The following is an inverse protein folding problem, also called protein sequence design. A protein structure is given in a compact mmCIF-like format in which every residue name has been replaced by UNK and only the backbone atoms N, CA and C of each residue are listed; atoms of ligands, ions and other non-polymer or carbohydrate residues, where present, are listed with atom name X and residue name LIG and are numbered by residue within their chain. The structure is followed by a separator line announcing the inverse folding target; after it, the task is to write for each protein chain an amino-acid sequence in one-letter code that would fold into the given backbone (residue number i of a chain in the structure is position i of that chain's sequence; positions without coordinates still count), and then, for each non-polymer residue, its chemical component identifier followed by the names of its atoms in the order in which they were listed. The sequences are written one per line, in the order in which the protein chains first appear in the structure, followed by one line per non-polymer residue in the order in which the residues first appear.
data_IF_753688610480
#
_entry.id   IF_753688610480
#
_cell.length_a   1.000
_cell.length_b   1.000
_cell.length_c   1.000
_cell.angle_alpha   90.00
_cell.angle_beta   90.00
_cell.angle_gamma   90.00
#
_symmetry.space_group_name_H-M   'P 1'
#
loop_
_entity.id
_entity.type
_entity.pdbx_description
1 polymer ?
#
# COMPACT_ATOMS: atom_id res chain seq x y z
N UNK A 1 33.87 9.33 -6.22
CA UNK A 1 32.93 9.28 -5.22
C UNK A 1 31.28 10.27 -6.01
N UNK A 2 30.13 9.08 -6.89
CA UNK A 2 29.19 9.42 -7.28
C UNK A 2 28.47 10.32 -6.45
N UNK A 3 27.95 12.02 -7.33
CA UNK A 3 27.14 12.63 -6.78
C UNK A 3 26.23 12.96 -7.22
N UNK A 4 24.81 13.37 -6.44
CA UNK A 4 23.24 13.54 -7.00
C UNK A 4 22.84 14.56 -6.34
N UNK A 5 22.24 14.91 -7.08
CA UNK A 5 21.33 16.13 -6.05
C UNK A 5 20.46 16.08 -5.21
N UNK A 6 20.33 15.05 -5.25
CA UNK A 6 19.17 14.21 -4.09
C UNK A 6 18.97 12.63 -3.93
N UNK A 7 19.40 11.82 -3.06
CA UNK A 7 19.33 10.78 -2.48
C UNK A 7 17.67 10.46 -1.76
N UNK A 8 16.93 9.80 -2.62
CA UNK A 8 15.71 8.77 -1.76
C UNK A 8 16.01 7.72 -1.42
N UNK A 9 15.33 6.99 -0.18
CA UNK A 9 15.73 6.01 0.52
C UNK A 9 14.32 5.34 1.00
N UNK A 10 13.55 4.15 0.62
CA UNK A 10 12.82 3.76 -0.07
C UNK A 10 11.93 3.65 -1.33
N UNK A 11 11.46 2.67 -1.92
CA UNK A 11 11.32 2.30 -3.37
C UNK A 11 9.75 2.23 -3.00
N UNK A 12 9.32 2.80 -2.20
CA UNK A 12 7.49 2.93 -2.15
C UNK A 12 6.83 3.69 -2.92
N UNK A 13 5.21 4.07 -2.52
CA UNK A 13 4.35 5.07 -3.26
C UNK A 13 5.35 6.10 -3.28
N UNK A 14 5.75 7.03 -1.69
CA UNK A 14 5.99 7.88 -1.69
C UNK A 14 7.44 8.05 -2.34
N UNK A 15 8.26 7.41 -2.24
CA UNK A 15 9.66 7.34 -3.00
C UNK A 15 9.56 7.69 -4.57
N UNK A 16 8.66 6.88 -4.68
CA UNK A 16 8.92 6.38 -6.46
C UNK A 16 7.72 8.46 -6.91
N UNK A 17 7.07 9.06 -6.42
CA UNK A 17 6.64 9.94 -6.39
C UNK A 17 7.30 11.17 -6.53
N UNK A 18 8.36 10.80 -5.52
CA UNK A 18 9.62 11.96 -4.87
C UNK A 18 10.86 11.68 -6.26
N UNK A 19 10.72 10.64 -6.67
CA UNK A 19 11.95 10.72 -7.88
C UNK A 19 10.99 11.46 -9.16
N UNK A 20 9.72 10.90 -9.37
CA UNK A 20 9.46 11.22 -10.70
C UNK A 20 8.97 12.54 -10.70
N UNK A 21 8.64 13.72 -9.25
CA UNK A 21 8.89 15.17 -9.36
C UNK A 21 10.02 15.80 -9.44
N UNK A 22 10.92 14.95 -8.99
CA UNK A 22 12.38 15.47 -9.14
C UNK A 22 13.13 15.03 -10.50
N UNK A 23 12.67 14.29 -10.94
CA UNK A 23 12.82 14.40 -12.71
C UNK A 23 12.18 15.37 -12.89
N UNK A 24 11.14 16.09 -13.13
CA UNK A 24 10.09 17.03 -13.70
C UNK A 24 11.18 18.39 -13.19
N UNK A 25 11.56 18.01 -12.30
CA UNK A 25 12.50 19.69 -11.74
C UNK A 25 14.00 19.40 -12.54
N UNK A 26 13.97 18.54 -13.46
CA UNK A 26 15.72 18.29 -13.82
C UNK A 26 16.53 18.50 -12.71
N UNK A 27 16.24 17.60 -11.64
CA UNK A 27 17.25 17.22 -10.47
C UNK A 27 17.75 15.62 -10.95
N UNK A 28 19.30 15.56 -10.60
CA UNK A 28 19.49 14.26 -10.78
C UNK A 28 19.02 13.54 -9.31
N UNK A 29 18.80 12.85 -9.34
CA UNK A 29 17.91 11.51 -7.83
C UNK A 29 18.24 10.36 -8.20
N UNK A 30 18.94 9.75 -7.21
CA UNK A 30 19.21 8.43 -7.12
C UNK A 30 17.88 7.61 -6.07
N UNK A 31 17.20 6.61 -6.50
CA UNK A 31 16.22 6.06 -5.13
C UNK A 31 17.22 4.71 -4.64
N UNK A 32 16.99 4.60 -3.63
CA UNK A 32 17.70 3.36 -3.21
C UNK A 32 16.83 2.25 -2.48
N UNK A 33 16.49 1.28 -2.38
CA UNK A 33 15.42 0.34 -2.38
C UNK A 33 15.86 -1.15 -1.89
N UNK A 34 15.51 -1.37 -0.57
CA UNK A 34 16.11 -2.39 0.40
C UNK A 34 15.58 -3.94 -0.66
N UNK A 35 14.43 -3.50 -1.30
CA UNK A 35 13.69 -4.91 -1.61
C UNK A 35 14.31 -5.33 -3.04
N UNK A 36 14.04 -6.20 -3.17
CA UNK A 36 14.40 -6.89 -4.75
C UNK A 36 13.76 -6.24 -5.60
N UNK A 37 12.99 -5.48 -5.80
CA UNK A 37 12.28 -4.19 -7.12
C UNK A 37 11.90 -3.66 -6.14
N UNK A 38 11.39 -2.12 -6.73
CA UNK A 38 11.22 -0.89 -6.29
C UNK A 38 9.22 -1.11 -5.83
N UNK A 39 8.47 -0.74 -4.80
CA UNK A 39 6.83 -1.32 -4.64
C UNK A 39 6.52 -2.84 -4.51
N UNK A 40 7.63 -3.93 -4.62
CA UNK A 40 7.19 -5.13 -4.41
C UNK A 40 6.75 -5.44 -3.26
N UNK A 41 7.49 -4.89 -1.99
CA UNK A 41 6.70 -5.03 -0.71
C UNK A 41 5.53 -4.81 -0.72
N UNK A 42 4.87 -4.00 -1.08
CA UNK A 42 3.53 -3.04 -0.71
C UNK A 42 2.09 -3.91 -1.15
N UNK A 43 2.11 -4.89 0.12
CA UNK A 43 1.06 -5.59 0.17
C UNK A 43 -0.20 -4.87 0.19
N UNK A 44 -0.39 -3.88 0.65
CA UNK A 44 -1.31 -3.21 0.94
C UNK A 44 -2.24 -3.05 -0.46
N UNK A 45 -3.36 -3.18 -0.53
CA UNK A 45 -3.83 -3.01 -1.80
C UNK A 45 -5.27 -2.44 -1.11
N UNK A 46 -5.97 -1.05 -2.09
CA UNK A 46 -6.74 -0.13 -1.24
C UNK A 46 -7.43 0.23 -2.29
N UNK A 47 -7.89 2.00 -1.52
CA UNK A 47 -8.47 2.78 -2.45
C UNK A 47 -7.55 3.57 -2.81
N UNK A 48 -7.05 4.41 -4.16
CA UNK A 48 -6.14 5.26 -4.16
C UNK A 48 -7.54 6.55 -4.18
N UNK A 49 -7.62 7.14 -3.40
CA UNK A 49 -8.44 8.48 -3.42
C UNK A 49 -7.94 9.57 -3.67
N UNK A 50 -8.63 10.34 -4.44
CA UNK A 50 -8.74 11.37 -5.11
C UNK A 50 -9.22 12.71 -4.24
N UNK A 51 -8.40 13.15 -2.94
CA UNK A 51 -8.68 14.13 -1.29
C UNK A 51 -8.99 15.83 -1.75
N UNK A 52 -10.05 15.99 -2.00
CA UNK A 52 -10.21 17.42 -2.04
C UNK A 52 -10.46 17.80 -0.66
N UNK A 53 -9.11 18.92 0.29
CA UNK A 53 -8.83 18.60 1.35
C UNK A 53 -9.79 19.78 1.88
N UNK A 54 -10.18 20.18 2.99
CA UNK A 54 -11.70 20.96 3.95
C UNK A 54 -11.25 22.38 3.14
N UNK A 55 -9.77 22.75 3.64
CA UNK A 55 -9.28 24.47 3.47
C UNK A 55 -8.05 24.21 2.54
N UNK A 56 -7.98 24.23 1.35
CA UNK A 56 -7.25 24.60 0.11
C UNK A 56 -6.99 23.95 -0.88
N UNK A 57 -6.03 23.91 -1.15
CA UNK A 57 -5.72 23.44 -2.84
C UNK A 57 -6.06 21.64 -2.66
N UNK A 58 -6.46 20.92 -3.31
CA UNK A 58 -6.78 19.42 -4.00
C UNK A 58 -5.74 19.02 -4.63
N UNK A 59 -4.74 18.21 -3.73
CA UNK A 59 -3.84 17.53 -3.98
C UNK A 59 -4.26 16.01 -4.61
N UNK A 60 -4.25 15.97 -5.68
CA UNK A 60 -4.85 14.75 -6.81
C UNK A 60 -3.34 14.52 -7.21
N UNK A 61 -3.33 12.97 -7.74
CA UNK A 61 -1.56 12.54 -8.21
C UNK A 61 -2.12 13.14 -9.44
N UNK A 62 -3.03 13.24 -10.34
CA UNK A 62 -2.89 13.76 -11.60
C UNK A 62 -2.10 15.56 -11.55
N UNK A 63 -2.27 16.10 -10.32
CA UNK A 63 -2.00 17.65 -10.24
C UNK A 63 -0.21 17.22 -10.07
N UNK A 64 0.21 16.19 -9.42
CA UNK A 64 1.87 15.86 -9.71
C UNK A 64 2.11 15.43 -11.29
N UNK A 65 1.15 13.96 -11.71
CA UNK A 65 1.41 13.82 -12.74
C UNK A 65 -0.17 13.63 -13.57
N UNK A 66 -0.25 14.16 -14.66
CA UNK A 66 -1.49 14.86 -15.15
C UNK A 66 -2.06 13.49 -16.32
N UNK A 67 -1.06 12.60 -16.50
CA UNK A 67 -1.44 11.23 -17.68
C UNK A 67 -1.65 10.37 -16.48
N UNK A 68 -1.42 10.37 -15.43
CA UNK A 68 -1.53 9.20 -14.05
C UNK A 68 -2.27 8.25 -14.22
N UNK A 69 -4.04 8.82 -14.65
CA UNK A 69 -5.44 7.74 -15.61
C UNK A 69 -5.11 7.39 -16.58
N UNK A 70 -4.38 7.58 -17.41
CA UNK A 70 -4.38 7.38 -18.83
C UNK A 70 -3.77 5.65 -18.92
N UNK A 71 -2.79 5.61 -18.08
CA UNK A 71 -1.97 4.42 -18.23
C UNK A 71 -1.73 3.37 -16.83
N UNK A 72 -2.51 4.05 -16.21
CA UNK A 72 -2.28 3.57 -14.60
C UNK A 72 -3.26 2.36 -14.58
N UNK A 73 -2.19 0.93 -13.75
CA UNK A 73 -3.16 -0.18 -13.70
C UNK A 73 -4.14 0.25 -12.09
N UNK A 74 -5.44 1.23 -12.46
CA UNK A 74 -6.10 1.06 -11.81
C UNK A 74 -7.04 -0.12 -11.93
N UNK A 75 -7.76 -0.74 -10.77
CA UNK A 75 -8.88 -1.81 -10.68
C UNK A 75 -9.98 -1.47 -11.74
N UNK A 76 -11.14 -1.13 -10.60
CA UNK A 76 -12.40 -0.23 -10.16
C UNK A 76 -12.59 1.11 -10.03
N UNK A 77 -13.54 1.74 -10.08
CA UNK A 77 -13.66 3.00 -9.58
C UNK A 77 -14.72 2.89 -9.05
N UNK A 78 -14.47 2.95 -7.10
CA UNK A 78 -15.12 2.95 -6.60
C UNK A 78 -16.54 3.75 -6.61
N UNK A 79 -18.18 3.22 -6.37
CA UNK A 79 -19.37 3.28 -6.41
C UNK A 79 -19.75 3.37 -5.11
N UNK A 80 -19.62 2.36 -4.21
CA UNK A 80 -20.02 1.83 -3.42
C UNK A 80 -19.55 1.81 -2.24
N UNK A 81 -19.79 2.20 -1.24
CA UNK A 81 -19.21 1.80 0.14
C UNK A 81 -20.20 1.36 1.53
N UNK A 82 -20.09 0.02 1.65
CA UNK A 82 -20.63 -0.79 2.99
C UNK A 82 -20.52 -0.79 4.03
N UNK A 83 -20.92 -0.36 5.20
CA UNK A 83 -20.15 -0.52 6.23
C UNK A 83 -21.09 -1.90 7.17
N UNK A 84 -20.41 -3.08 7.75
CA UNK A 84 -21.02 -4.19 8.26
C UNK A 84 -20.50 -3.74 9.89
N UNK A 85 -21.29 -4.14 10.31
CA UNK A 85 -21.54 -4.37 12.09
C UNK A 85 -21.95 -5.81 11.99
N UNK A 86 -20.69 -6.75 12.44
CA UNK A 86 -20.66 -8.12 12.87
C UNK A 86 -21.22 -8.45 14.49
N UNK A 87 -21.91 -9.36 14.97
CA UNK A 87 -22.11 -9.80 15.83
C UNK A 87 -22.81 -11.23 15.94
N UNK A 88 -21.64 -12.40 16.08
CA UNK A 88 -22.21 -13.47 16.13
C UNK A 88 -22.76 -14.00 14.31
N UNK A 89 -23.74 -14.44 14.83
CA UNK A 89 -24.79 -14.70 13.49
C UNK A 89 -25.73 -13.59 13.20
N UNK A 90 -25.75 -12.26 13.82
CA UNK A 90 -26.26 -11.21 13.46
C UNK A 90 -25.21 -9.84 12.65
N UNK A 91 -25.50 -9.41 11.39
CA UNK A 91 -24.71 -8.37 10.70
C UNK A 91 -26.27 -7.30 10.55
N UNK A 92 -25.60 -6.23 10.73
CA UNK A 92 -26.04 -4.69 10.39
C UNK A 92 -25.20 -4.36 9.10
N UNK A 93 -26.39 -4.14 8.40
CA UNK A 93 -25.31 -3.19 6.86
C UNK A 93 -26.02 -1.86 6.67
N UNK A 94 -25.13 -0.68 6.90
CA UNK A 94 -25.35 0.82 6.78
C UNK A 94 -24.52 1.20 5.06
N UNK A 95 -25.19 1.54 4.36
CA UNK A 95 -24.90 2.40 2.99
C UNK A 95 -24.47 3.37 3.35
N UNK A 96 -23.12 3.40 2.78
CA UNK A 96 -22.46 4.58 3.09
C UNK A 96 -22.43 5.98 1.79
N UNK A 97 -23.25 5.26 1.00
CA UNK A 97 -22.73 5.73 -0.72
C UNK A 97 -23.16 6.95 -0.69
N UNK A 98 -24.35 7.68 -0.23
CA UNK A 98 -24.83 8.62 0.32
C UNK A 98 -24.41 9.67 0.92
N UNK A 99 -23.79 8.84 1.93
CA UNK A 99 -23.27 9.85 3.60
C UNK A 99 -21.64 10.04 2.58
N UNK A 100 -21.38 9.43 2.10
CA UNK A 100 -19.60 9.95 1.83
C UNK A 100 -19.82 11.69 1.47
N UNK A 101 -18.95 12.37 1.65
CA UNK A 101 -18.51 14.01 1.42
C UNK A 101 -18.01 13.36 -0.06
N UNK A 102 -17.74 12.63 -0.77
CA UNK A 102 -16.85 12.27 -2.02
C UNK A 102 -17.53 11.81 -2.65
N UNK A 103 -19.12 11.86 -3.16
CA UNK A 103 -19.56 10.90 -4.21
C UNK A 103 -19.28 11.45 -5.55
N UNK A 104 -18.41 12.56 -5.67
CA UNK A 104 -17.76 12.74 -6.81
C UNK A 104 -16.47 11.94 -7.77
N UNK A 105 -15.73 11.71 -6.66
CA UNK A 105 -14.63 11.19 -6.58
C UNK A 105 -14.01 10.44 -5.61
N UNK A 106 -14.87 9.01 -5.55
CA UNK A 106 -14.58 7.61 -4.72
C UNK A 106 -13.04 7.29 -4.77
N UNK A 107 -12.73 7.66 -5.83
CA UNK A 107 -11.13 6.97 -6.41
C UNK A 107 -11.38 5.39 -6.35
N UNK A 108 -10.21 4.39 -7.08
CA UNK A 108 -9.80 3.61 -7.48
C UNK A 108 -9.28 2.35 -6.56
N UNK A 109 -9.52 1.33 -6.51
CA UNK A 109 -9.25 -0.24 -6.48
C UNK A 109 -8.00 -0.32 -6.93
N UNK A 110 -6.99 -0.32 -6.41
CA UNK A 110 -5.65 -1.01 -6.53
C UNK A 110 -5.10 -1.98 -6.15
N UNK A 111 -4.50 -2.66 -6.90
CA UNK A 111 -3.14 -3.66 -6.26
C UNK A 111 -2.12 -2.78 -6.56
N UNK A 112 -1.58 -2.57 -5.04
CA UNK A 112 -0.33 -1.87 -5.00
C UNK A 112 0.81 -2.10 -5.40
N UNK A 113 1.18 -3.39 -5.21
CA UNK A 113 2.24 -3.77 -5.93
C UNK A 113 2.23 -3.95 -7.47
N UNK A 114 1.09 -4.04 -8.20
CA UNK A 114 0.92 -3.84 -9.88
C UNK A 114 0.92 -2.09 -9.94
N UNK A 115 0.34 -1.49 -9.37
CA UNK A 115 0.50 0.12 -9.51
C UNK A 115 1.53 0.66 -9.25
N UNK A 116 2.59 0.09 -8.38
CA UNK A 116 4.06 0.58 -8.00
C UNK A 116 5.44 -0.21 -8.46
N UNK A 117 4.64 -0.69 -9.30
CA UNK A 117 5.52 -1.61 -10.20
C UNK A 117 5.44 -0.91 -11.57
N UNK A 118 4.77 -0.25 -11.51
CA UNK A 118 4.21 0.37 -13.10
C UNK A 118 4.97 2.19 -12.84
N UNK A 119 4.87 2.35 -11.82
CA UNK A 119 4.65 3.57 -11.56
C UNK A 119 6.79 3.49 -11.38
N UNK A 120 7.59 2.62 -10.88
CA UNK A 120 8.91 2.37 -10.55
C UNK A 120 9.56 2.48 -11.90
N UNK A 121 8.59 2.14 -13.07
CA UNK A 121 9.08 2.02 -14.25
C UNK A 121 8.83 3.25 -14.91
N UNK A 122 8.42 4.30 -14.67
CA UNK A 122 7.54 5.71 -15.48
C UNK A 122 8.69 6.18 -14.51
N UNK A 123 8.80 6.45 -13.18
CA UNK A 123 9.46 7.18 -12.57
C UNK A 123 11.71 7.02 -12.94
N UNK A 124 11.58 5.64 -12.85
CA UNK A 124 13.11 5.04 -13.44
C UNK A 124 13.78 5.50 -14.88
N UNK A 125 12.53 5.51 -15.95
CA UNK A 125 12.79 5.99 -17.53
C UNK A 125 12.66 7.98 -17.36
N UNK A 126 11.86 8.33 -16.41
CA UNK A 126 12.18 10.22 -15.85
C UNK A 126 13.41 10.49 -15.36
N UNK A 127 13.67 9.43 -14.44
CA UNK A 127 15.23 10.04 -13.52
C UNK A 127 16.69 9.51 -14.83
N UNK A 128 16.37 8.61 -15.80
CA UNK A 128 17.23 8.31 -16.17
C UNK A 128 17.86 8.97 -17.40
N UNK A 129 16.94 9.94 -18.04
CA UNK A 129 17.35 11.14 -18.79
C UNK A 129 17.32 12.13 -17.69
N UNK A 130 17.72 12.01 -16.80
CA UNK A 130 18.43 13.47 -15.66
C UNK A 130 19.88 12.54 -15.37
N UNK A 131 20.32 11.46 -15.52
CA UNK A 131 21.61 10.91 -15.54
C UNK A 131 21.38 10.28 -13.45
N UNK A 132 19.57 10.14 -13.38
CA UNK A 132 19.71 9.22 -12.26
C UNK A 132 19.30 7.92 -12.33
N UNK A 133 17.94 7.51 -11.39
CA UNK A 133 17.68 6.34 -11.54
C UNK A 133 17.18 5.05 -9.94
N UNK A 134 16.88 4.44 -10.31
CA UNK A 134 16.25 3.17 -9.10
C UNK A 134 17.66 1.67 -9.10
N UNK A 135 17.94 1.92 -7.84
CA UNK A 135 19.08 0.66 -7.49
C UNK A 135 18.11 0.01 -6.41
N UNK A 136 17.95 -1.14 -6.41
CA UNK A 136 17.28 -2.14 -5.93
C UNK A 136 17.87 -3.51 -5.24
N UNK A 137 17.75 -3.98 -4.29
CA UNK A 137 18.29 -4.81 -3.42
C UNK A 137 19.63 -3.89 -2.54
N UNK A 138 19.42 -2.88 -2.04
CA UNK A 138 20.74 -2.38 -1.63
C UNK A 138 20.36 -1.23 -0.15
N UNK A 139 20.64 -1.92 0.64
CA UNK A 139 20.24 -1.16 1.78
C UNK A 139 21.30 -0.04 2.83
N UNK A 140 20.65 0.97 2.94
CA UNK A 140 21.24 1.97 3.80
C UNK A 140 21.55 1.49 4.60
N UNK A 141 22.91 1.64 5.11
CA UNK A 141 23.56 1.54 6.70
C UNK A 141 23.60 2.69 7.37
N UNK A 142 24.25 3.75 6.97
CA UNK A 142 23.89 4.90 7.69
C UNK A 142 24.34 6.20 6.79
N UNK A 143 24.33 7.35 7.36
CA UNK A 143 24.13 8.47 6.91
C UNK A 143 25.14 9.79 7.53
N UNK A 144 26.27 9.98 6.61
CA UNK A 144 27.13 11.22 7.89
C UNK A 144 27.05 12.54 6.60
N UNK A 145 26.40 13.84 7.57
CA UNK A 145 26.41 14.85 7.18
C UNK A 145 27.03 15.51 7.09
N UNK A 146 27.46 16.37 6.10
CA UNK A 146 28.41 17.41 6.11
C UNK A 146 27.63 18.69 5.54
N UNK A 147 28.80 20.01 5.39
CA UNK A 147 27.74 21.44 5.33
C UNK A 147 27.07 21.03 3.96
N UNK A 148 27.60 20.57 3.09
CA UNK A 148 27.13 20.88 1.94
C UNK A 148 26.42 19.90 1.31
N UNK A 149 26.73 18.19 1.93
CA UNK A 149 26.67 16.64 1.00
C UNK A 149 26.21 15.70 2.17
N UNK A 150 25.23 15.06 1.94
CA UNK A 150 25.45 13.59 2.66
C UNK A 150 25.86 12.94 1.94
N UNK A 151 26.88 12.03 3.07
CA UNK A 151 28.01 10.80 2.26
C UNK A 151 26.92 9.32 2.63
N UNK A 152 26.31 8.70 1.71
CA UNK A 152 25.24 7.78 2.06
C UNK A 152 26.18 6.54 2.12
N UNK A 153 26.19 5.00 2.80
CA UNK A 153 27.08 4.33 3.03
C UNK A 153 25.83 3.02 2.97
N UNK A 154 25.91 1.95 1.95
CA UNK A 154 25.52 1.13 1.69
C UNK A 154 26.10 -0.31 2.40
N UNK A 155 25.11 -1.59 2.13
CA UNK A 155 26.13 -2.73 2.19
C UNK A 155 26.63 -3.43 0.91
N UNK A 156 26.02 -3.02 -0.43
CA UNK A 156 26.23 -3.24 -1.24
C UNK A 156 27.19 -2.55 -2.61
N UNK A 157 27.05 -1.23 -2.38
CA UNK A 157 27.92 0.08 -2.98
C UNK A 157 28.87 0.64 -2.55
N UNK A 158 29.68 1.08 -3.69
CA UNK A 158 30.85 1.94 -2.60
C UNK A 158 29.91 3.62 -2.69
N UNK A 159 30.19 4.28 -0.91
CA UNK A 159 29.79 4.91 -0.65
C UNK A 159 29.32 6.25 -1.69
N UNK A 160 28.57 7.01 -1.72
CA UNK A 160 27.79 8.41 -3.10
C UNK A 160 27.95 8.88 -1.86
N UNK A 161 27.44 10.52 -2.27
CA UNK A 161 27.04 11.81 -2.07
C UNK A 161 25.58 12.72 -2.69
N UNK A 162 25.05 12.78 -1.70
CA UNK A 162 23.75 13.64 -2.20
C UNK A 162 24.04 14.95 -1.54
N UNK A 163 22.96 16.07 -2.12
CA UNK A 163 23.17 17.31 -1.86
C UNK A 163 21.67 17.16 -0.67
N UNK A 164 21.08 16.54 -0.85
CA UNK A 164 19.87 16.17 0.25
C UNK A 164 19.62 14.84 0.11
N UNK A 165 18.79 14.19 1.15
CA UNK A 165 18.04 13.19 1.62
C UNK A 165 16.73 13.20 1.75
N UNK A 166 16.23 12.55 1.02
CA UNK A 166 14.77 12.09 1.32
C UNK A 166 14.59 10.92 2.00
N UNK A 167 13.75 10.35 2.94
CA UNK A 167 13.98 9.55 3.79
C UNK A 167 12.26 9.25 3.25
N UNK A 168 11.99 8.32 2.78
CA UNK A 168 10.85 7.14 1.90
C UNK A 168 10.67 6.37 2.30
N UNK A 169 11.01 5.50 3.41
CA UNK A 169 11.46 4.73 4.02
C UNK A 169 10.26 3.72 4.48
N UNK A 170 9.52 4.21 4.91
CA UNK A 170 7.86 3.82 5.11
C UNK A 170 7.75 3.61 6.42
N UNK A 171 6.68 2.39 7.11
CA UNK A 171 6.35 2.24 7.85
C UNK A 171 8.19 1.95 9.43
N UNK A 172 8.90 1.36 8.76
CA UNK A 172 10.47 1.31 9.50
C UNK A 172 10.85 2.48 9.97
N UNK A 173 10.25 3.01 8.84
CA UNK A 173 11.31 4.80 9.14
C UNK A 173 12.88 4.26 9.52
N UNK A 174 13.23 3.78 9.12
CA UNK A 174 14.84 3.20 9.81
C UNK A 174 16.12 4.77 9.72
N UNK A 175 15.57 5.48 8.28
CA UNK A 175 16.44 6.24 8.60
C UNK A 175 15.60 8.06 9.47
N UNK A 176 14.41 7.50 9.97
CA UNK A 176 13.84 9.32 10.44
C UNK A 176 14.83 8.57 12.40
N UNK A 177 15.04 7.13 12.15
CA UNK A 177 15.39 6.39 13.54
C UNK A 177 17.30 6.87 13.21
N UNK A 178 17.67 6.81 12.77
CA UNK A 178 19.26 7.24 12.76
C UNK A 178 19.48 8.51 12.62
N UNK A 179 18.16 9.43 11.90
CA UNK A 179 18.97 10.88 12.27
C UNK A 179 17.96 11.50 13.76
N UNK A 180 17.31 10.72 14.46
CA UNK A 180 17.11 11.11 15.96
C UNK A 180 15.61 11.59 15.65
N UNK A 181 15.46 11.89 14.30
CA UNK A 181 14.16 12.49 14.18
C UNK A 181 12.74 11.88 14.90
N UNK A 182 12.84 10.56 15.18
CA UNK A 182 11.59 9.61 15.40
C UNK A 182 12.21 8.72 16.52
N UNK A 183 11.37 8.47 17.75
CA UNK A 183 12.02 7.32 18.45
C UNK A 183 11.40 6.05 17.95
N UNK A 184 11.81 5.06 18.38
CA UNK A 184 11.33 3.93 17.79
C UNK A 184 9.74 3.55 18.04
N UNK A 185 8.82 3.26 16.79
CA UNK A 185 7.40 2.76 17.24
C UNK A 185 7.11 1.91 18.61
N UNK A 186 6.14 2.25 19.83
CA UNK A 186 5.66 1.46 20.12
C UNK A 186 4.25 0.38 19.73
N UNK A 187 3.85 -0.89 20.61
CA UNK A 187 2.78 -1.15 19.97
C UNK A 187 1.90 -0.74 19.66
N UNK A 188 1.48 0.29 20.70
CA UNK A 188 0.16 1.15 20.41
C UNK A 188 0.03 1.77 19.47
N UNK A 189 1.61 2.54 18.54
CA UNK A 189 1.11 2.62 17.41
C UNK A 189 0.75 2.20 16.33
N UNK A 190 1.01 0.98 15.89
CA UNK A 190 1.22 0.14 15.16
C UNK A 190 0.13 -0.97 14.90
N UNK A 191 0.03 -0.94 13.52
CA UNK A 191 -1.24 -1.48 12.89
C UNK A 191 -0.56 -3.07 12.49
N UNK A 192 -1.01 -4.40 12.34
CA UNK A 192 -0.75 -5.13 11.69
C UNK A 192 -2.26 -5.44 10.49
N UNK A 193 -1.70 -5.16 9.17
CA UNK A 193 -2.63 -5.89 7.93
C UNK A 193 -2.37 -7.22 7.88
N UNK A 194 -3.72 -8.04 7.41
CA UNK A 194 -3.08 -9.05 7.08
C UNK A 194 -4.49 -9.22 5.55
N UNK A 195 -3.95 -9.90 4.34
CA UNK A 195 -4.74 -9.95 2.86
C UNK A 195 -4.68 -10.89 2.44
N UNK A 196 -5.44 -11.49 1.71
CA UNK A 196 -5.60 -12.11 0.57
C UNK A 196 -6.59 -11.33 -0.57
N UNK A 197 -5.96 -12.06 -1.79
CA UNK A 197 -6.73 -11.69 -3.03
C UNK A 197 -7.40 -13.28 -3.70
N UNK A 198 -8.38 -12.99 -3.74
CA UNK A 198 -9.96 -14.27 -4.05
C UNK A 198 -9.65 -13.76 -5.74
N UNK A 199 -9.73 -15.16 -6.16
CA UNK A 199 -9.93 -14.75 -7.92
C UNK A 199 -11.04 -14.94 -8.15
N UNK A 200 -12.02 -14.48 -8.98
CA UNK A 200 -13.44 -14.16 -9.08
C UNK A 200 -13.28 -13.83 -10.54
N UNK A 201 -14.58 -14.57 -11.65
CA UNK A 201 -15.05 -13.75 -12.87
C UNK A 201 -15.06 -12.73 -12.56
N UNK A 202 -15.49 -11.84 -14.08
CA UNK A 202 -15.82 -10.23 -13.37
C UNK A 202 -17.25 -9.86 -13.49
N UNK A 203 -17.87 -11.06 -14.36
CA UNK A 203 -19.30 -11.02 -14.44
C UNK A 203 -20.11 -11.59 -12.54
N UNK A 204 -19.21 -12.20 -12.35
CA UNK A 204 -19.76 -12.85 -10.75
C UNK A 204 -19.64 -11.77 -9.93
N UNK A 205 -18.58 -10.69 -10.15
CA UNK A 205 -18.20 -9.88 -9.11
C UNK A 205 -18.99 -9.06 -9.40
N UNK A 206 -19.67 -8.19 -10.79
CA UNK A 206 -20.39 -7.51 -11.07
C UNK A 206 -22.10 -7.74 -10.54
N UNK A 207 -21.87 -9.06 -11.07
CA UNK A 207 -23.57 -9.74 -10.42
C UNK A 207 -23.85 -9.66 -8.85
N UNK A 208 -22.37 -10.21 -8.37
CA UNK A 208 -22.66 -10.28 -6.75
C UNK A 208 -22.68 -8.84 -5.90
N UNK A 209 -21.63 -7.80 -6.48
CA UNK A 209 -21.72 -6.83 -5.48
C UNK A 209 -23.04 -5.58 -6.46
N UNK A 210 -24.03 -6.00 -7.58
CA UNK A 210 -24.50 -5.17 -7.98
C UNK A 210 -24.57 -4.21 -8.55
N UNK A 211 -22.92 -4.22 -9.26
CA UNK A 211 -22.09 -2.77 -9.95
C UNK A 211 -22.25 -3.36 -11.44
N UNK A 212 -22.13 -2.11 -12.35
CA UNK A 212 -20.97 -2.13 -14.09
C UNK A 212 -19.82 -2.40 -13.53
N UNK A 213 -19.55 -2.55 -15.51
CA UNK A 213 -18.31 -2.96 -15.25
C UNK A 213 -16.94 -2.34 -14.95
N UNK A 214 -17.38 -0.91 -15.15
CA UNK A 214 -15.95 0.54 -14.54
C UNK A 214 -16.24 0.52 -12.86
N UNK A 215 -17.28 0.03 -12.16
CA UNK A 215 -17.74 0.37 -10.72
C UNK A 215 -17.14 -1.04 -9.99
N UNK A 216 -17.18 -0.29 -8.69
CA UNK A 216 -16.36 -1.07 -7.29
C UNK A 216 -16.76 -0.47 -6.25
N UNK A 217 -17.17 -1.74 -5.74
CA UNK A 217 -17.63 -1.99 -4.15
C UNK A 217 -16.38 -1.85 -2.91
N UNK A 218 -16.38 -0.70 -1.97
CA UNK A 218 -16.03 -1.66 -0.69
C UNK A 218 -16.44 -0.94 0.51
N UNK A 219 -16.61 -2.59 1.02
CA UNK A 219 -16.87 -3.27 2.10
C UNK A 219 -16.13 -3.25 3.28
N UNK A 220 -16.71 -2.30 4.27
CA UNK A 220 -16.20 -2.91 5.92
C UNK A 220 -16.57 -3.21 6.85
N UNK A 221 -15.90 -3.79 7.49
CA UNK A 221 -16.10 -4.97 8.17
C UNK A 221 -16.03 -4.76 10.59
N UNK A 222 -16.78 -4.57 11.11
CA UNK A 222 -16.79 -4.17 12.36
C UNK A 222 -17.25 -5.35 13.49
N UNK A 223 -16.65 -5.58 14.62
CA UNK A 223 -17.57 -6.50 15.22
C UNK A 223 -16.64 -7.34 15.43
N UNK A 224 -17.35 -8.57 15.81
CA UNK A 224 -16.69 -10.21 15.57
C UNK A 224 -16.07 -10.60 14.57
N UNK A 225 -15.87 -10.03 13.69
CA UNK A 225 -15.28 -10.91 12.54
C UNK A 225 -13.61 -10.85 12.76
N UNK A 226 -13.26 -10.15 13.79
CA UNK A 226 -12.14 -9.73 14.11
C UNK A 226 -11.21 -10.43 15.23
N UNK A 227 -12.00 -11.19 15.55
CA UNK A 227 -11.70 -12.67 16.81
C UNK A 227 -11.88 -11.44 17.99
N UNK A 228 -12.79 -10.41 18.75
CA UNK A 228 -12.39 -10.21 19.89
C UNK A 228 -10.96 -8.78 19.61
N UNK A 229 -10.32 -8.91 18.96
CA UNK A 229 -9.06 -7.89 18.52
C UNK A 229 -9.61 -6.11 18.08
N UNK A 230 -8.71 -5.37 18.42
CA UNK A 230 -9.67 -4.31 18.27
C UNK A 230 -8.68 -4.05 17.02
N UNK A 231 -9.83 -3.62 15.99
CA UNK A 231 -9.54 -3.83 14.51
C UNK A 231 -10.43 -3.69 13.45
N UNK A 232 -10.38 -4.22 12.78
CA UNK A 232 -11.60 -4.44 11.22
C UNK A 232 -10.88 -4.93 9.98
N UNK A 233 -12.41 -5.78 9.60
CA UNK A 233 -11.94 -5.84 7.93
C UNK A 233 -12.15 -5.01 7.06
N UNK A 234 -12.03 -5.22 5.82
CA UNK A 234 -12.70 -4.66 4.24
C UNK A 234 -12.67 -6.28 3.30
N UNK A 235 -13.27 -5.19 2.13
CA UNK A 235 -13.42 -5.95 1.03
C UNK A 235 -13.27 -5.08 0.14
N UNK A 236 -12.71 -5.52 -0.97
CA UNK A 236 -12.84 -4.43 -1.77
C UNK A 236 -12.48 -5.39 -3.67
N UNK A 237 -13.63 -4.65 -4.40
CA UNK A 237 -13.93 -5.28 -5.66
C UNK A 237 -12.30 -4.98 -6.25
N UNK A 238 -12.21 -6.08 -7.37
CA UNK A 238 -10.87 -5.67 -8.30
C UNK A 238 -11.93 -5.85 -9.66
N UNK A 239 -11.30 -5.83 -10.88
CA UNK A 239 -11.54 -6.36 -12.30
C UNK A 239 -11.99 -7.85 -12.09
N UNK A 240 -11.05 -8.57 -11.98
CA UNK A 240 -10.82 -10.38 -11.74
C UNK A 240 -10.78 -10.79 -10.43
N UNK A 241 -10.78 -9.87 -9.19
CA UNK A 241 -10.43 -10.02 -7.80
C UNK A 241 -10.90 -10.13 -6.61
N UNK A 242 -11.00 -10.26 -5.94
CA UNK A 242 -11.37 -9.34 -4.45
C UNK A 242 -10.11 -9.08 -3.58
N UNK A 243 -9.66 -8.44 -2.99
CA UNK A 243 -8.95 -7.72 -1.62
C UNK A 243 -9.27 -7.87 -0.63
N UNK A 244 -9.23 -9.30 -0.27
CA UNK A 244 -9.75 -8.95 1.32
C UNK A 244 -9.24 -9.53 2.52
N UNK A 245 -9.15 -8.63 2.96
CA UNK A 245 -8.39 -8.60 4.57
C UNK A 245 -8.70 -7.99 5.78
N UNK A 246 -8.07 -8.02 6.87
CA UNK A 246 -7.98 -6.67 8.07
C UNK A 246 -7.00 -6.43 8.93
N UNK A 247 -7.33 -5.41 9.70
CA UNK A 247 -6.21 -4.54 10.25
C UNK A 247 -6.45 -4.33 11.41
N UNK A 248 -5.76 -4.54 12.34
CA UNK A 248 -5.64 -5.48 13.95
C UNK A 248 -4.21 -4.53 14.42
N UNK A 249 -5.25 -3.96 15.73
CA UNK A 249 -4.08 -3.09 16.64
C UNK A 249 -3.12 -4.06 17.19
N UNK A 250 -1.77 -3.44 16.82
CA UNK A 250 -0.63 -4.10 17.00
C UNK A 250 -1.00 -4.95 18.67
N UNK A 251 -1.12 -3.95 19.65
CA UNK A 251 -1.20 -4.04 20.92
C UNK A 251 -1.99 -5.19 21.62
N UNK A 252 -3.23 -5.31 20.91
CA UNK A 252 -4.44 -6.05 21.15
C UNK A 252 -3.99 -7.43 20.62
N UNK A 253 -2.75 -7.23 19.45
CA UNK A 253 -2.39 -9.35 19.41
C UNK A 253 -1.10 -9.20 20.31
N UNK A 254 -0.21 -8.10 21.12
CA UNK A 254 0.53 -9.05 21.43
C UNK A 254 -0.36 -9.34 23.10
N UNK A 255 -1.25 -8.94 23.57
CA UNK A 255 -2.05 -9.33 24.72
C UNK A 255 -2.60 -10.89 24.08
N UNK A 256 -3.40 -10.80 22.86
CA UNK A 256 -4.05 -12.30 22.51
C UNK A 256 -3.40 -12.69 21.39
N UNK A 257 -2.35 -13.30 21.35
CA UNK A 257 -1.50 -13.76 20.24
C UNK A 257 -2.25 -14.66 19.32
N UNK A 258 -2.34 -14.27 17.90
CA UNK A 258 -2.81 -15.15 16.99
C UNK A 258 -2.34 -14.87 15.71
N UNK A 259 -2.25 -15.96 15.15
CA UNK A 259 -1.36 -16.37 13.80
C UNK A 259 -1.71 -15.29 13.14
N UNK A 260 -1.51 -14.64 11.60
CA UNK A 260 -2.07 -14.12 10.98
C UNK A 260 -3.12 -14.55 9.97
N UNK A 261 -3.00 -16.33 9.62
CA UNK A 261 -3.38 -17.19 8.93
C UNK A 261 -4.71 -17.59 9.60
N UNK A 262 -4.72 -17.54 10.69
CA UNK A 262 -5.76 -17.70 11.69
C UNK A 262 -6.68 -16.85 11.94
N UNK A 263 -6.04 -15.37 11.57
CA UNK A 263 -7.51 -13.82 11.71
C UNK A 263 -7.96 -13.77 9.99
N UNK A 264 -6.70 -14.17 9.14
CA UNK A 264 -7.77 -13.90 7.91
C UNK A 264 -8.29 -15.37 7.23
N UNK A 265 -8.40 -16.69 8.40
CA UNK A 265 -9.47 -17.49 7.67
C UNK A 265 -10.67 -17.60 8.44
N UNK A 266 -10.52 -16.73 9.90
CA UNK A 266 -11.70 -16.40 10.37
C UNK A 266 -12.75 -15.67 9.43
N UNK A 267 -11.82 -14.83 9.07
CA UNK A 267 -12.51 -13.37 8.20
C UNK A 267 -13.37 -14.27 7.14
N UNK A 268 -12.65 -14.62 6.37
CA UNK A 268 -12.82 -15.69 5.24
C UNK A 268 -13.94 -16.83 5.39
N UNK A 269 -14.54 -17.51 6.86
CA UNK A 269 -15.19 -18.27 7.15
C UNK A 269 -16.58 -17.58 7.58
N UNK A 270 -16.22 -16.04 7.35
CA UNK A 270 -17.86 -15.19 8.08
C UNK A 270 -18.85 -15.96 6.94
N UNK A 271 -19.99 -15.81 7.78
CA UNK A 271 -20.89 -16.14 6.68
C UNK A 271 -21.56 -15.29 5.48
N UNK A 272 -20.99 -13.85 6.16
CA UNK A 272 -21.41 -12.57 4.77
C UNK A 272 -20.15 -12.60 4.09
N UNK A 273 -18.84 -12.91 4.47
CA UNK A 273 -17.70 -12.72 3.63
C UNK A 273 -17.73 -13.79 2.58
N UNK A 274 -17.73 -15.12 3.56
CA UNK A 274 -18.08 -16.71 2.76
C UNK A 274 -19.31 -16.27 1.19
N UNK A 275 -20.22 -15.62 1.64
CA UNK A 275 -21.30 -15.16 0.37
C UNK A 275 -20.74 -14.57 -1.00
N UNK A 276 -19.96 -13.49 -0.26
CA UNK A 276 -19.07 -12.92 -1.50
C UNK A 276 -17.94 -13.44 -2.36
N UNK A 277 -17.71 -14.33 -1.54
CA UNK A 277 -16.12 -15.26 -2.17
C UNK A 277 -16.45 -16.97 -2.56
N UNK A 278 -17.86 -17.16 -2.27
CA UNK A 278 -18.49 -18.59 -3.03
C UNK A 278 -17.75 -18.29 -4.20
N UNK A 279 -17.37 -20.00 -4.98
CA UNK A 279 -17.13 -20.32 -6.12
C UNK A 279 -15.74 -19.85 -6.83
N UNK A 280 -14.74 -19.23 -5.58
CA UNK A 280 -13.37 -18.75 -5.43
C UNK A 280 -12.77 -20.14 -6.28
N UNK A 281 -12.18 -19.47 -7.56
CA UNK A 281 -11.17 -20.48 -8.39
C UNK A 281 -10.07 -20.30 -7.05
N UNK A 282 -9.59 -21.44 -6.51
CA UNK A 282 -8.68 -21.70 -5.60
C UNK A 282 -7.27 -21.14 -6.22
N UNK A 283 -6.59 -20.03 -6.04
CA UNK A 283 -5.68 -19.17 -5.96
C UNK A 283 -4.56 -19.62 -5.39
N UNK A 284 -4.85 -21.28 -4.44
CA UNK A 284 -3.91 -21.45 -3.36
C UNK A 284 -2.39 -22.16 -3.71
N UNK A 285 -1.96 -21.79 -4.86
CA UNK A 285 -0.62 -22.39 -5.83
C UNK A 285 -0.12 -21.25 -5.78
N UNK A 286 -0.32 -19.66 -6.00
CA UNK A 286 1.12 -18.80 -6.47
C UNK A 286 1.13 -18.01 -5.34
N UNK A 287 0.40 -18.35 -3.94
CA UNK A 287 1.40 -17.71 -2.43
C UNK A 287 2.11 -18.42 -2.41
N UNK A 288 1.90 -19.78 -2.45
CA UNK A 288 3.25 -20.54 -1.41
C UNK A 288 4.25 -20.88 -2.29
N UNK A 289 4.51 -20.58 -3.79
CA UNK A 289 5.69 -20.61 -4.52
C UNK A 289 6.76 -19.57 -4.47
N UNK A 290 6.18 -18.49 -4.04
CA UNK A 290 6.70 -17.24 -4.57
C UNK A 290 7.15 -16.19 -2.79
N UNK A 291 6.70 -16.39 -1.89
CA UNK A 291 7.18 -16.05 -0.73
C UNK A 291 8.00 -16.63 -0.01
N UNK A 292 9.54 -16.64 0.78
CA UNK A 292 10.03 -17.41 1.54
C UNK A 292 8.80 -17.20 3.24
N UNK A 293 8.94 -17.99 4.02
CA UNK A 293 8.13 -18.17 5.10
C UNK A 293 8.35 -17.16 6.28
N UNK A 294 9.93 -16.41 5.45
CA UNK A 294 9.99 -15.38 6.79
C UNK A 294 9.47 -14.01 6.56
N UNK A 295 9.52 -13.92 5.25
CA UNK A 295 8.76 -12.27 4.75
C UNK A 295 7.17 -11.86 4.57
N UNK A 296 6.54 -12.90 5.38
CA UNK A 296 5.19 -12.98 5.06
C UNK A 296 4.57 -12.19 6.43
N UNK A 297 5.78 -12.17 7.52
CA UNK A 297 5.42 -11.43 9.08
C UNK A 297 5.59 -10.31 9.44
N UNK A 298 6.37 -9.64 8.00
CA UNK A 298 6.69 -8.25 8.26
C UNK A 298 6.10 -6.90 8.20
N UNK A 299 4.71 -7.11 7.30
CA UNK A 299 4.02 -5.82 6.55
C UNK A 299 3.49 -5.06 8.24
N UNK A 300 3.95 -4.31 8.05
CA UNK A 300 3.39 -3.28 9.35
C UNK A 300 2.97 -2.18 8.74
N UNK A 301 1.64 -1.92 9.34
CA UNK A 301 1.16 -0.41 9.06
C UNK A 301 1.10 0.86 9.89
N UNK A 302 1.36 1.65 9.73
CA UNK A 302 1.43 2.72 11.27
C UNK A 302 0.42 3.94 10.93
#
# INVERSE_FOLDING_TARGET
MERYDVAIIGGGSAGLAALKQLSNLNKQAILIEAGKKAGSKNLSGGILYSKKPKHGKTYNVEDVYPEFLQDTPVERRITQYMLHATSRDKVFTMNLTAAHEYQANFGYSVLLNKLNGWFAKQASESAGRQGGGIVSGVHVRSLSWQEEKTVIETDELEPFEAKAVIAADGVNSEVAEMTGARAKFTPEQLYQGVKVIVKLPEEIIEERFGIGPDEGAAHLFAGDITLNHIGGGFLYTNLDTLSVGAVYHYDSLMERPSEPYTLVNALLKNPLVAEFIKDQVAVKEEIDKNMPKEEQLRTRFA
#
